data_IF_299354050500
#
_entry.id   IF_299354050500
#
_cell.length_a   1.000
_cell.length_b   1.000
_cell.length_c   1.000
_cell.angle_alpha   90.00
_cell.angle_beta   90.00
_cell.angle_gamma   90.00
#
_symmetry.space_group_name_H-M   'P 1'
#
loop_
_entity.id
_entity.type
_entity.pdbx_description
1 polymer ?
#
# COMPACT_ATOMS: atom_id res chain seq x y z
N UNK A 1 51.31 -54.17 8.35
CA UNK A 1 50.25 -53.70 9.08
C UNK A 1 50.45 -51.71 7.55
N UNK A 2 50.21 -51.65 7.27
CA UNK A 2 49.90 -50.49 6.34
C UNK A 2 48.90 -49.61 6.44
N UNK A 3 49.03 -48.57 7.25
CA UNK A 3 48.11 -47.35 7.46
C UNK A 3 47.77 -46.69 6.08
N UNK A 4 46.45 -46.50 5.85
CA UNK A 4 45.79 -46.25 4.77
C UNK A 4 45.66 -44.58 5.03
N UNK A 5 46.26 -43.47 4.36
CA UNK A 5 45.93 -42.20 4.64
C UNK A 5 45.21 -41.81 4.06
N UNK A 6 43.83 -41.08 4.31
CA UNK A 6 42.59 -40.65 3.32
C UNK A 6 43.05 -39.47 3.34
N UNK A 7 43.22 -38.74 2.19
CA UNK A 7 43.40 -37.13 1.76
C UNK A 7 42.17 -36.74 2.59
N UNK A 8 42.52 -35.54 3.32
CA UNK A 8 41.60 -34.25 4.07
C UNK A 8 41.21 -33.18 3.13
N UNK A 9 41.55 -33.29 1.89
CA UNK A 9 40.94 -32.33 0.97
C UNK A 9 39.06 -32.75 0.28
N UNK A 10 38.67 -34.04 0.61
CA UNK A 10 37.33 -34.29 0.15
C UNK A 10 36.00 -33.65 1.12
N UNK A 11 36.32 -33.75 2.35
CA UNK A 11 35.38 -32.86 3.57
C UNK A 11 35.15 -31.13 3.27
N UNK A 12 36.10 -30.47 2.77
CA UNK A 12 35.56 -28.92 2.66
C UNK A 12 35.01 -28.70 1.25
N UNK A 13 34.32 -29.61 0.32
CA UNK A 13 34.03 -29.16 -0.60
C UNK A 13 32.31 -29.38 -0.98
N UNK A 14 31.89 -30.25 0.41
CA UNK A 14 30.65 -30.92 0.58
C UNK A 14 29.93 -29.54 1.61
N UNK A 15 30.80 -28.84 2.51
CA UNK A 15 30.07 -27.65 3.09
C UNK A 15 29.52 -26.42 2.24
N UNK A 16 29.93 -26.42 1.57
CA UNK A 16 29.91 -24.61 0.31
C UNK A 16 28.67 -25.12 -0.48
N UNK A 17 28.13 -26.24 -0.79
CA UNK A 17 26.80 -26.51 -1.77
C UNK A 17 25.85 -26.25 -0.82
N UNK A 18 25.47 -25.64 0.43
CA UNK A 18 24.27 -26.07 1.16
C UNK A 18 24.15 -24.17 0.79
N UNK A 19 24.66 -23.06 0.36
CA UNK A 19 23.86 -21.62 0.93
C UNK A 19 23.98 -20.99 -0.71
N UNK A 20 23.55 -21.92 -1.63
CA UNK A 20 23.29 -21.68 -2.62
C UNK A 20 21.26 -21.60 -3.08
N UNK A 21 20.98 -21.12 -2.19
CA UNK A 21 19.59 -21.92 -2.20
C UNK A 21 18.53 -20.61 -1.96
N UNK A 22 18.87 -19.61 -1.65
CA UNK A 22 17.93 -18.55 -1.83
C UNK A 22 18.00 -17.94 -3.44
N UNK A 23 16.54 -18.79 -4.38
CA UNK A 23 16.17 -18.07 -5.17
C UNK A 23 15.44 -17.09 -4.97
N UNK A 24 15.71 -15.89 -5.54
CA UNK A 24 15.22 -14.62 -4.92
C UNK A 24 14.47 -15.15 -6.27
N UNK A 25 13.32 -14.59 -5.99
CA UNK A 25 12.04 -14.73 -6.42
C UNK A 25 11.88 -13.34 -7.53
N UNK A 26 12.36 -14.00 -8.79
CA UNK A 26 12.61 -12.40 -10.28
C UNK A 26 10.85 -12.04 -10.44
N UNK A 27 10.32 -11.95 -9.60
CA UNK A 27 8.32 -11.41 -9.95
C UNK A 27 8.84 -10.50 -10.34
N UNK A 28 7.97 -9.85 -11.43
CA UNK A 28 8.40 -8.68 -11.54
C UNK A 28 7.43 -7.88 -10.96
N UNK A 29 7.92 -6.42 -10.21
CA UNK A 29 7.27 -5.82 -9.21
C UNK A 29 7.11 -4.41 -9.96
N UNK A 30 6.49 -3.97 -9.37
CA UNK A 30 5.66 -2.62 -9.67
C UNK A 30 6.82 -1.53 -9.46
N UNK A 31 7.40 -0.62 -10.48
CA UNK A 31 8.27 0.16 -10.30
C UNK A 31 7.93 1.60 -8.90
N UNK A 32 7.26 1.39 -8.08
CA UNK A 32 6.42 2.06 -7.15
C UNK A 32 6.61 1.35 -6.23
N UNK A 33 6.31 2.24 -4.83
CA UNK A 33 5.80 2.00 -3.47
C UNK A 33 4.84 2.91 -2.84
N UNK A 34 3.92 2.71 -2.23
CA UNK A 34 3.10 2.93 -1.32
C UNK A 34 3.05 3.10 -0.20
N UNK A 35 3.19 4.39 0.55
CA UNK A 35 2.47 4.48 1.96
C UNK A 35 1.24 4.81 2.05
N UNK A 36 0.67 4.61 2.70
CA UNK A 36 -1.01 5.24 3.26
C UNK A 36 -0.67 5.25 4.37
N UNK A 37 -1.57 6.76 4.38
CA UNK A 37 -1.52 7.53 6.07
C UNK A 37 -3.45 8.17 5.68
N UNK A 38 -3.59 8.03 6.79
CA UNK A 38 -4.71 8.84 7.32
C UNK A 38 -4.34 10.50 7.59
N UNK A 39 -4.97 11.24 6.86
CA UNK A 39 -4.97 12.59 7.01
C UNK A 39 -5.75 13.18 8.47
N UNK A 40 -6.31 14.87 7.86
CA UNK A 40 -6.66 15.03 9.19
C UNK A 40 -8.56 14.53 8.93
N UNK A 41 -9.55 14.59 10.42
CA UNK A 41 -10.45 14.47 10.63
C UNK A 41 -11.24 15.83 10.07
N UNK A 42 -12.26 15.46 9.68
CA UNK A 42 -13.32 16.58 10.37
C UNK A 42 -13.13 18.48 9.21
N UNK A 43 -12.29 17.82 8.11
CA UNK A 43 -12.33 19.35 6.93
C UNK A 43 -13.57 19.94 6.73
N UNK A 44 -14.23 19.41 6.47
CA UNK A 44 -15.53 19.04 6.44
C UNK A 44 -16.71 18.13 7.09
N UNK A 45 -17.98 18.45 7.12
CA UNK A 45 -18.96 17.98 7.84
C UNK A 45 -19.11 16.24 6.91
N UNK A 46 -18.93 15.35 7.04
CA UNK A 46 -18.96 13.69 7.08
C UNK A 46 -17.64 13.64 5.61
N UNK A 47 -16.60 14.21 5.84
CA UNK A 47 -15.72 14.01 4.94
C UNK A 47 -14.22 14.03 5.47
N UNK A 48 -13.59 13.08 5.26
CA UNK A 48 -12.53 13.03 5.83
C UNK A 48 -10.85 12.61 4.90
N UNK A 49 -10.49 13.23 5.57
CA UNK A 49 -8.66 13.11 4.49
C UNK A 49 -8.34 11.45 4.48
N UNK A 50 -7.71 11.54 3.29
CA UNK A 50 -6.91 10.05 2.52
C UNK A 50 -6.01 10.48 1.80
N UNK A 51 -4.80 10.03 2.18
CA UNK A 51 -3.31 10.45 1.42
C UNK A 51 -2.77 8.83 1.31
N UNK A 52 -2.02 8.73 -0.14
CA UNK A 52 -1.33 8.44 -0.56
C UNK A 52 -0.19 8.64 -0.58
N UNK A 53 1.19 8.24 -0.46
CA UNK A 53 2.54 8.78 -0.90
C UNK A 53 2.75 7.77 -1.99
N UNK A 54 3.39 7.81 -2.92
CA UNK A 54 3.67 7.17 -4.22
C UNK A 54 5.07 7.58 -4.53
N UNK A 55 6.54 6.79 -4.26
CA UNK A 55 7.42 6.71 -4.48
C UNK A 55 7.43 6.06 -5.77
N UNK A 56 8.19 6.45 -6.97
CA UNK A 56 9.18 6.07 -7.87
C UNK A 56 10.29 5.32 -7.05
N UNK A 57 10.28 4.01 -6.87
CA UNK A 57 11.48 2.86 -6.90
C UNK A 57 12.30 2.57 -7.73
N UNK A 58 12.35 2.57 -9.44
CA UNK A 58 12.76 2.75 -10.16
C UNK A 58 13.84 3.31 -10.49
N UNK A 59 14.75 2.90 -11.78
CA UNK A 59 15.82 3.63 -12.12
C UNK A 59 15.22 4.70 -13.25
N UNK A 60 13.75 4.68 -13.79
CA UNK A 60 13.39 5.71 -14.88
C UNK A 60 12.78 6.66 -14.10
N UNK A 61 12.63 7.84 -14.83
CA UNK A 61 11.30 8.74 -14.27
C UNK A 61 9.93 7.97 -14.60
N UNK A 62 8.77 7.90 -13.95
CA UNK A 62 7.16 7.75 -14.09
C UNK A 62 6.72 8.54 -14.69
N UNK A 63 6.14 8.37 -16.06
CA UNK A 63 5.43 9.18 -16.72
C UNK A 63 3.98 8.88 -16.95
N UNK A 64 3.47 9.20 -17.90
CA UNK A 64 1.73 9.45 -17.63
C UNK A 64 0.92 8.07 -18.11
N UNK A 65 1.88 7.24 -18.21
CA UNK A 65 1.15 5.51 -18.78
C UNK A 65 0.65 4.71 -17.65
N UNK A 66 0.66 5.32 -16.28
CA UNK A 66 -0.27 4.13 -15.33
C UNK A 66 -1.79 4.32 -14.95
N UNK A 67 -1.63 2.74 -14.16
CA UNK A 67 -3.15 2.75 -13.22
C UNK A 67 -3.00 2.35 -12.01
N UNK A 68 -3.24 3.32 -10.59
CA UNK A 68 -2.99 1.96 -9.69
C UNK A 68 -4.14 1.81 -9.33
N UNK A 69 -4.42 -0.04 -8.95
CA UNK A 69 -5.81 -0.58 -8.46
C UNK A 69 -5.90 -0.53 -7.17
N UNK A 70 -6.89 -0.04 -6.25
CA UNK A 70 -7.00 -0.84 -4.64
C UNK A 70 -8.27 -1.01 -4.29
N UNK A 71 -8.44 -1.81 -3.25
CA UNK A 71 -9.89 -2.14 -2.79
C UNK A 71 -9.60 -1.19 -0.80
N UNK A 72 -10.77 -0.11 -0.60
CA UNK A 72 -10.79 0.75 0.45
C UNK A 72 -12.16 0.67 1.05
N UNK A 73 -12.70 -0.01 2.19
CA UNK A 73 -13.78 0.43 2.48
C UNK A 73 -14.58 1.57 2.61
N UNK A 74 -13.98 2.96 2.84
CA UNK A 74 -14.66 4.01 3.14
C UNK A 74 -14.46 4.56 1.42
N UNK A 75 -16.15 4.64 1.07
CA UNK A 75 -16.83 4.83 0.10
C UNK A 75 -16.68 6.92 -0.69
N UNK A 76 -16.63 6.95 -1.51
CA UNK A 76 -16.83 8.09 -2.25
C UNK A 76 -15.35 9.01 -2.40
N UNK A 77 -15.36 9.32 -3.40
CA UNK A 77 -14.30 10.21 -3.67
C UNK A 77 -14.05 11.83 -3.99
N UNK A 78 -14.25 12.68 -2.94
CA UNK A 78 -14.44 14.05 -3.51
C UNK A 78 -12.55 14.28 -3.72
N UNK A 79 -12.48 14.98 -4.71
CA UNK A 79 -11.07 15.53 -5.62
C UNK A 79 -11.47 17.27 -5.91
N UNK A 80 -11.08 17.85 -5.20
CA UNK A 80 -11.09 19.68 -5.81
C UNK A 80 -9.95 19.89 -6.57
N UNK A 81 -10.32 21.07 -7.49
CA UNK A 81 -9.13 21.24 -8.38
C UNK A 81 -8.48 20.98 -9.05
N UNK A 82 -7.46 21.41 -9.78
CA UNK A 82 -6.55 20.50 -10.43
C UNK A 82 -5.66 19.60 -9.84
N UNK A 83 -5.40 18.49 -10.14
CA UNK A 83 -4.47 17.38 -9.62
C UNK A 83 -3.89 16.78 -10.24
N UNK A 84 -2.28 16.22 -10.50
CA UNK A 84 -1.65 15.70 -10.43
C UNK A 84 -2.16 14.35 -11.02
N UNK A 85 -2.86 13.62 -9.98
CA UNK A 85 -3.37 12.02 -10.16
C UNK A 85 -4.97 12.50 -9.55
N UNK A 86 -5.71 11.87 -10.28
CA UNK A 86 -7.00 11.68 -10.39
C UNK A 86 -7.18 10.81 -9.71
N UNK A 87 -8.17 10.92 -8.11
CA UNK A 87 -8.36 9.27 -7.61
C UNK A 87 -10.22 8.95 -8.32
N UNK A 88 -10.56 7.71 -8.02
CA UNK A 88 -12.02 7.63 -9.35
C UNK A 88 -12.38 6.38 -8.24
N UNK A 89 -13.70 6.08 -7.66
CA UNK A 89 -14.51 4.97 -7.92
C UNK A 89 -14.66 4.27 -9.06
N UNK A 90 -14.44 2.96 -9.22
CA UNK A 90 -14.68 2.09 -10.36
C UNK A 90 -15.65 1.37 -9.76
N UNK A 91 -16.06 0.87 -9.03
CA UNK A 91 -17.33 0.12 -8.39
C UNK A 91 -17.32 -0.26 -6.90
N UNK A 92 -18.37 0.11 -6.03
CA UNK A 92 -18.27 -0.06 -4.66
C UNK A 92 -17.46 0.68 -3.80
N UNK A 93 -16.40 -0.60 -3.24
CA UNK A 93 -15.60 -0.27 -2.59
C UNK A 93 -13.91 -1.02 -3.54
N UNK A 94 -13.86 -0.66 -4.82
CA UNK A 94 -12.65 -0.67 -5.28
C UNK A 94 -12.52 0.82 -6.14
N UNK A 95 -11.54 0.74 -6.47
CA UNK A 95 -11.44 2.33 -6.83
C UNK A 95 -9.59 2.21 -7.48
N UNK A 96 -9.53 3.01 -8.58
CA UNK A 96 -8.23 3.45 -9.07
C UNK A 96 -7.62 4.91 -8.41
N UNK A 97 -6.24 5.06 -9.38
CA UNK A 97 -5.58 6.39 -9.71
C UNK A 97 -4.56 6.44 -10.85
N UNK A 98 -4.63 7.43 -11.08
CA UNK A 98 -4.13 7.47 -12.34
C UNK A 98 -3.19 9.12 -12.79
N UNK A 99 -2.37 9.31 -13.44
CA UNK A 99 -2.32 10.95 -13.69
C UNK A 99 -2.81 11.59 -14.79
N UNK A 100 -3.20 12.48 -14.29
CA UNK A 100 -3.57 13.73 -15.09
C UNK A 100 -2.52 14.26 -16.42
N UNK A 101 -3.25 15.17 -17.13
CA UNK A 101 -2.34 16.16 -18.02
C UNK A 101 -1.51 16.98 -16.88
N UNK A 102 -1.80 17.32 -15.93
CA UNK A 102 -1.06 18.03 -15.30
C UNK A 102 -0.03 17.15 -14.44
N UNK A 103 0.11 15.92 -14.23
CA UNK A 103 1.23 15.71 -13.70
C UNK A 103 2.57 15.07 -14.36
N UNK A 104 3.41 16.16 -13.72
CA UNK A 104 5.12 16.27 -14.27
C UNK A 104 5.43 14.82 -13.79
N UNK A 105 6.65 14.42 -14.89
CA UNK A 105 7.66 13.21 -14.90
C UNK A 105 8.14 12.83 -13.34
N UNK A 106 7.60 12.36 -12.12
CA UNK A 106 8.69 11.76 -11.24
C UNK A 106 9.74 11.14 -11.15
N UNK A 107 10.82 11.50 -10.90
CA UNK A 107 12.00 11.21 -10.69
C UNK A 107 12.50 9.85 -10.23
N UNK A 108 13.54 9.09 -10.24
CA UNK A 108 14.14 7.92 -9.22
C UNK A 108 14.18 8.79 -8.00
N UNK A 109 13.88 7.99 -7.38
CA UNK A 109 13.73 7.82 -5.90
C UNK A 109 12.72 9.10 -4.95
N UNK A 110 11.94 9.99 -6.12
CA UNK A 110 11.31 10.78 -5.64
C UNK A 110 9.87 10.34 -5.31
N UNK A 111 9.11 11.14 -4.38
CA UNK A 111 7.77 11.15 -4.11
C UNK A 111 6.91 12.24 -3.91
N UNK A 112 5.72 11.74 -4.52
CA UNK A 112 4.72 12.70 -4.29
C UNK A 112 3.38 12.25 -3.24
N UNK A 113 2.62 13.28 -3.13
CA UNK A 113 1.42 13.30 -1.72
C UNK A 113 0.04 13.47 -2.87
N UNK A 114 -0.38 12.07 -2.68
CA UNK A 114 -1.87 12.38 -3.36
C UNK A 114 -2.91 12.67 -2.57
N UNK A 115 -3.71 13.72 -2.44
CA UNK A 115 -4.74 13.95 -0.88
C UNK A 115 -6.33 14.22 -1.33
N UNK A 116 -6.96 13.47 -0.97
CA UNK A 116 -8.60 13.49 -1.48
C UNK A 116 -9.70 13.64 -0.26
N UNK A 117 -10.79 13.68 -0.51
CA UNK A 117 -11.48 13.51 0.66
C UNK A 117 -12.71 12.35 0.44
N UNK A 118 -13.05 11.07 1.29
CA UNK A 118 -13.74 10.43 1.31
C UNK A 118 -14.74 10.48 2.56
N UNK A 119 -15.91 9.88 1.96
CA UNK A 119 -17.04 10.22 2.88
C UNK A 119 -17.23 8.80 4.14
N UNK A 120 -16.64 8.51 4.48
CA UNK A 120 -16.45 7.69 5.56
C UNK A 120 -15.32 8.21 6.52
N UNK A 121 -15.22 7.74 7.97
CA UNK A 121 -14.05 7.52 8.70
C UNK A 121 -13.24 6.70 8.29
N UNK A 122 -11.87 7.40 8.44
CA UNK A 122 -10.51 5.95 8.33
C UNK A 122 -10.05 5.72 9.56
N UNK A 123 -10.35 5.33 10.38
CA UNK A 123 -10.28 4.99 12.17
C UNK A 123 -9.89 3.51 12.44
N UNK A 124 -9.98 2.71 11.63
CA UNK A 124 -9.77 1.18 11.53
C UNK A 124 -8.94 0.80 11.16
N UNK A 125 -8.22 -0.10 11.01
CA UNK A 125 -7.04 -1.24 10.10
C UNK A 125 -7.34 -1.93 9.16
N UNK A 126 -9.38 -1.80 8.98
CA UNK A 126 -9.81 -2.90 8.13
C UNK A 126 -10.12 -1.59 7.07
N UNK A 127 -9.80 -0.47 7.38
CA UNK A 127 -9.76 1.02 6.44
C UNK A 127 -8.66 1.14 5.59
N UNK A 128 -7.66 0.46 6.00
CA UNK A 128 -6.64 0.61 5.07
C UNK A 128 -6.98 -0.13 3.85
N UNK A 129 -6.10 0.62 2.73
CA UNK A 129 -6.29 0.25 1.45
C UNK A 129 -5.49 -1.53 1.54
N UNK A 130 -6.17 -2.06 0.55
CA UNK A 130 -5.61 -3.56 0.14
C UNK A 130 -5.92 -3.80 -1.36
N UNK A 131 -5.23 -4.91 -1.83
CA UNK A 131 -4.90 -5.44 -3.07
C UNK A 131 -4.56 -4.41 -4.14
N UNK A 132 -3.25 -3.75 -3.69
CA UNK A 132 -2.94 -2.76 -4.66
C UNK A 132 -2.10 -3.10 -5.74
N UNK A 133 -2.62 -2.66 -6.76
CA UNK A 133 -1.74 -3.21 -8.07
C UNK A 133 -1.35 -2.08 -9.08
N UNK A 134 -0.40 -2.06 -9.62
CA UNK A 134 0.09 -1.37 -10.62
C UNK A 134 -0.16 -1.83 -12.17
N UNK A 135 -0.83 -0.89 -13.14
CA UNK A 135 -0.98 -1.43 -14.58
C UNK A 135 -0.44 -0.66 -15.64
N UNK A 136 0.67 -0.99 -16.11
CA UNK A 136 0.92 -0.19 -17.18
C UNK A 136 0.73 0.29 -18.46
N UNK A 137 0.11 1.60 -19.08
CA UNK A 137 -0.42 1.19 -20.97
C UNK A 137 0.34 1.76 -21.60
N UNK A 138 0.34 0.69 -22.32
CA UNK A 138 1.34 0.64 -23.53
C UNK A 138 0.77 0.82 -24.95
N UNK A 139 0.74 1.41 -25.50
CA UNK A 139 0.12 1.88 -26.99
C UNK A 139 -1.45 2.04 -26.98
N UNK A 140 -2.03 2.22 -25.79
CA UNK A 140 -3.22 2.14 -25.47
C UNK A 140 -3.44 1.13 -24.64
N UNK A 141 -3.14 -0.20 -24.65
CA UNK A 141 -3.05 -1.40 -23.73
C UNK A 141 -2.77 -1.63 -22.49
N UNK A 142 -3.89 -2.10 -21.47
CA UNK A 142 -3.21 -2.25 -20.32
C UNK A 142 -2.13 -3.55 -20.40
N UNK A 143 -0.91 -3.19 -19.73
CA UNK A 143 -0.09 -3.97 -19.35
C UNK A 143 -0.62 -5.16 -18.04
N UNK A 144 0.35 -6.31 -17.94
CA UNK A 144 -0.20 -7.37 -17.05
C UNK A 144 -0.09 -6.39 -15.57
N UNK A 145 -0.94 -6.86 -14.45
CA UNK A 145 -0.76 -6.22 -13.10
C UNK A 145 0.21 -6.50 -12.19
N UNK A 146 1.07 -5.25 -12.14
CA UNK A 146 1.98 -5.96 -10.88
C UNK A 146 1.89 -5.46 -9.36
N UNK A 147 1.62 -6.36 -8.12
CA UNK A 147 1.13 -5.63 -7.37
C UNK A 147 2.39 -5.09 -6.49
N UNK A 148 1.84 -3.49 -5.87
CA UNK A 148 2.36 -2.49 -4.93
C UNK A 148 2.65 -3.04 -3.77
N UNK A 149 3.45 -2.76 -3.29
CA UNK A 149 4.24 -2.84 -2.18
C UNK A 149 3.56 -1.46 -1.05
N UNK A 150 2.21 -1.44 -0.45
CA UNK A 150 1.36 -0.74 0.60
C UNK A 150 2.36 -0.90 1.79
N UNK A 151 2.43 0.26 2.26
CA UNK A 151 2.45 0.07 4.09
C UNK A 151 1.73 1.54 4.43
N UNK A 152 1.03 0.99 5.55
CA UNK A 152 0.37 1.65 6.09
C UNK A 152 1.39 2.32 7.59
N UNK A 153 1.04 3.75 7.17
CA UNK A 153 1.66 4.16 8.66
C UNK A 153 0.23 4.60 9.90
N UNK A 154 1.04 4.02 11.05
CA UNK A 154 0.17 3.84 12.45
C UNK A 154 -0.86 4.94 12.26
N UNK A 155 -1.93 4.53 12.58
CA UNK A 155 -3.44 5.49 12.64
C UNK A 155 -3.06 6.72 14.09
N UNK A 156 -3.28 7.74 13.91
CA UNK A 156 -3.11 8.66 15.11
C UNK A 156 -3.45 8.12 15.83
N UNK A 157 -3.46 8.88 17.45
CA UNK A 157 -3.36 8.11 18.34
C UNK A 157 -5.06 8.92 18.93
N UNK A 158 -5.76 8.48 19.91
CA UNK A 158 -7.26 8.62 19.99
C UNK A 158 -6.84 10.29 20.51
N UNK A 159 -6.21 10.44 21.04
CA UNK A 159 -5.59 12.17 21.66
C UNK A 159 -5.45 12.63 20.46
N UNK A 160 -4.83 12.70 19.43
CA UNK A 160 -4.36 13.71 17.90
C UNK A 160 -5.36 13.76 17.32
N UNK A 161 -6.60 12.87 17.66
CA UNK A 161 -8.35 12.77 17.58
C UNK A 161 -9.01 14.03 17.83
N UNK A 162 -8.79 15.16 18.07
CA UNK A 162 -9.51 16.28 18.68
C UNK A 162 -11.03 16.04 18.31
N UNK A 163 -11.96 15.87 19.29
CA UNK A 163 -12.85 15.72 18.95
C UNK A 163 -13.99 14.11 19.12
N UNK A 164 -12.98 12.94 19.49
CA UNK A 164 -13.46 11.63 20.31
C UNK A 164 -12.82 11.69 21.48
N UNK A 165 -12.99 12.16 22.33
CA UNK A 165 -13.25 11.57 23.40
C UNK A 165 -13.26 10.27 23.75
N UNK A 166 -12.57 9.07 24.35
CA UNK A 166 -12.60 7.75 24.27
C UNK A 166 -12.81 6.53 22.85
N UNK A 167 -12.54 7.22 22.04
CA UNK A 167 -12.57 6.34 20.72
C UNK A 167 -11.91 5.58 21.24
N UNK A 168 -11.00 4.92 22.14
CA UNK A 168 -10.55 3.47 22.78
C UNK A 168 -11.66 2.83 23.45
N UNK A 169 -12.23 3.31 23.85
CA UNK A 169 -13.26 2.80 24.72
C UNK A 169 -14.50 2.49 24.30
N UNK A 170 -14.74 3.04 23.25
CA UNK A 170 -16.39 2.30 22.41
C UNK A 170 -15.38 1.56 21.11
N UNK A 171 -14.26 1.41 21.09
CA UNK A 171 -13.92 0.10 20.50
C UNK A 171 -14.31 -0.97 20.70
N UNK A 172 -13.22 -1.14 22.50
CA UNK A 172 -13.35 -2.01 23.57
C UNK A 172 -14.45 -2.55 24.09
N UNK A 173 -15.40 -1.28 24.13
CA UNK A 173 -17.10 -1.62 24.36
C UNK A 173 -17.32 -2.76 23.26
N UNK A 174 -17.57 -2.32 22.39
CA UNK A 174 -17.92 -2.90 21.07
C UNK A 174 -18.10 -4.54 20.53
N UNK A 175 -16.03 -4.68 20.95
CA UNK A 175 -15.74 -5.59 20.88
C UNK A 175 -16.22 -7.09 21.66
N UNK A 176 -15.90 -6.34 22.99
CA UNK A 176 -16.96 -6.84 24.16
C UNK A 176 -17.99 -7.54 23.93
N UNK A 177 -19.06 -6.82 23.82
CA UNK A 177 -20.68 -7.06 23.19
C UNK A 177 -21.12 -7.78 22.12
N UNK A 178 -19.78 -7.85 20.88
CA UNK A 178 -19.86 -8.85 19.91
C UNK A 178 -19.70 -10.46 20.73
N UNK A 179 -18.78 -10.41 21.44
CA UNK A 179 -18.40 -11.74 21.76
C UNK A 179 -18.98 -12.60 22.78
N UNK A 180 -19.83 -11.64 23.37
CA UNK A 180 -20.94 -12.19 24.51
C UNK A 180 -22.29 -12.21 23.45
N UNK A 181 -22.73 -12.19 22.42
CA UNK A 181 -23.78 -12.80 21.59
C UNK A 181 -23.38 -13.71 20.96
N UNK A 182 -22.34 -14.56 20.81
CA UNK A 182 -22.50 -15.59 19.94
C UNK A 182 -22.19 -16.49 20.79
N UNK A 183 -22.58 -16.67 22.73
CA UNK A 183 -22.84 -17.36 22.67
C UNK A 183 -24.54 -18.17 23.47
N UNK A 184 -25.40 -17.92 22.96
CA UNK A 184 -26.57 -18.74 23.31
C UNK A 184 -27.01 -19.70 22.01
#
# INVERSE_FOLDING_TARGET
>A
MRILKLPLAGLLFCVMALFAGCKTSNEPKAPVALTWEMGASDIEPGYYENTFILKNISQKPLKKNWTIYYSQLPRGVKQEGASEVKVEVVNGNFFKMYPTDEFAPLAPGDSMRITFLCTYKLDRNSHVPEGTYWVETVDGKEGSPLPVALKALPLPSPESMSGYPDATKIYESEIGRASCRERV
#
